data_IF_989281747711
#
_entry.id   IF_989281747711
#
_cell.length_a   1.000
_cell.length_b   1.000
_cell.length_c   1.000
_cell.angle_alpha   90.00
_cell.angle_beta   90.00
_cell.angle_gamma   90.00
#
_symmetry.space_group_name_H-M   'P 1'
#
loop_
_entity.id
_entity.type
_entity.pdbx_description
1 polymer ?
#
# COMPACT_ATOMS: atom_id res chain seq x y z
N UNK A 1 -14.73 -11.03 20.94
CA UNK A 1 -13.66 -11.91 19.94
C UNK A 1 -13.21 -11.43 18.66
N UNK A 2 -11.73 -11.71 18.42
CA UNK A 2 -11.13 -11.16 17.33
C UNK A 2 -11.43 -12.08 16.03
N UNK A 3 -11.91 -12.06 15.00
CA UNK A 3 -12.48 -12.66 13.79
C UNK A 3 -10.49 -13.17 13.00
N UNK A 4 -10.34 -14.62 13.02
CA UNK A 4 -9.29 -14.90 12.51
C UNK A 4 -9.39 -14.90 10.99
N UNK A 5 -7.98 -14.68 10.18
CA UNK A 5 -7.96 -14.30 8.97
C UNK A 5 -8.32 -15.75 8.26
N UNK A 6 -9.16 -15.29 6.95
CA UNK A 6 -9.35 -16.28 6.15
C UNK A 6 -8.28 -15.84 4.72
N UNK A 7 -8.01 -16.53 4.40
CA UNK A 7 -6.50 -16.71 3.39
C UNK A 7 -7.03 -17.46 2.21
N UNK A 8 -6.93 -16.45 0.89
CA UNK A 8 -7.51 -16.47 -0.59
C UNK A 8 -6.50 -16.55 -1.43
N UNK A 9 -7.13 -16.63 -2.66
CA UNK A 9 -6.07 -16.39 -3.82
C UNK A 9 -6.78 -15.91 -5.12
N UNK A 10 -6.52 -15.24 -5.54
CA UNK A 10 -7.12 -15.08 -7.27
C UNK A 10 -6.29 -15.37 -8.14
N UNK A 11 -6.37 -16.09 -9.74
CA UNK A 11 -5.57 -15.71 -10.65
C UNK A 11 -4.91 -14.52 -11.14
N UNK A 12 -4.67 -14.06 -11.50
CA UNK A 12 -3.96 -13.02 -12.27
C UNK A 12 -2.67 -13.18 -13.48
N UNK A 13 -2.97 -13.11 -14.63
CA UNK A 13 -2.56 -13.71 -15.91
C UNK A 13 -2.25 -15.07 -15.62
N UNK A 14 -0.95 -15.52 -15.78
CA UNK A 14 -0.37 -16.85 -15.40
C UNK A 14 0.26 -16.95 -14.04
N UNK A 15 -0.04 -16.00 -13.11
CA UNK A 15 0.13 -15.57 -11.90
C UNK A 15 -0.98 -16.26 -10.78
N UNK A 16 -0.60 -16.44 -9.94
CA UNK A 16 -1.92 -16.40 -8.59
C UNK A 16 -1.29 -15.10 -7.38
N UNK A 17 -2.34 -14.42 -6.66
CA UNK A 17 -2.08 -13.49 -6.16
C UNK A 17 -2.97 -13.82 -4.66
N UNK A 18 -1.83 -13.85 -3.64
CA UNK A 18 -2.74 -14.47 -2.49
C UNK A 18 -2.66 -13.24 -1.53
N UNK A 19 -3.71 -13.74 -0.44
CA UNK A 19 -4.17 -12.32 0.25
C UNK A 19 -4.50 -13.12 1.52
N UNK A 20 -4.89 -12.06 2.78
CA UNK A 20 -6.01 -12.25 3.91
C UNK A 20 -6.62 -11.21 4.00
N UNK A 21 -8.38 -12.24 4.37
CA UNK A 21 -9.24 -11.41 4.66
C UNK A 21 -9.66 -11.65 5.82
N UNK A 22 -10.25 -10.18 6.39
CA UNK A 22 -11.23 -10.38 7.99
C UNK A 22 -12.47 -9.70 7.97
N UNK A 23 -13.34 -10.21 7.73
CA UNK A 23 -14.29 -9.48 7.49
C UNK A 23 -15.81 -10.48 8.70
N UNK A 24 -16.48 -8.88 9.53
CA UNK A 24 -17.67 -9.98 10.23
C UNK A 24 -18.68 -9.54 9.20
N UNK A 25 -18.64 -9.16 8.60
CA UNK A 25 -20.10 -8.71 7.32
C UNK A 25 -19.47 -8.33 5.66
N UNK A 26 -19.74 -8.86 4.77
CA UNK A 26 -19.33 -8.55 3.90
C UNK A 26 -19.63 -7.01 3.25
N UNK A 27 -21.14 -6.62 3.56
CA UNK A 27 -21.30 -5.48 3.26
C UNK A 27 -20.57 -4.10 3.78
N UNK A 28 -19.58 -4.36 4.58
CA UNK A 28 -18.37 -3.21 5.18
C UNK A 28 -17.51 -2.45 3.89
N UNK A 29 -17.27 -1.51 4.46
CA UNK A 29 -16.34 -0.79 3.31
C UNK A 29 -14.90 -1.55 3.47
N UNK A 30 -14.05 -1.54 2.41
CA UNK A 30 -13.12 -2.48 1.80
C UNK A 30 -11.87 -1.73 2.70
N UNK A 31 -10.91 -2.31 3.52
CA UNK A 31 -10.05 -1.42 4.02
C UNK A 31 -7.98 -2.57 3.29
N UNK A 32 -7.65 -1.61 2.62
CA UNK A 32 -6.53 -2.96 1.21
C UNK A 32 -5.45 -2.33 2.16
N UNK A 33 -4.59 -3.43 2.73
CA UNK A 33 -2.98 -2.58 2.89
C UNK A 33 -2.26 -3.96 2.34
N UNK A 34 -1.01 -2.40 1.81
CA UNK A 34 -0.40 -2.99 0.55
C UNK A 34 1.06 -2.69 1.38
N UNK A 35 1.82 -3.63 1.81
CA UNK A 35 3.15 -3.92 1.64
C UNK A 35 4.52 -3.12 1.39
N UNK A 36 5.56 -3.27 2.20
CA UNK A 36 6.71 -2.28 1.29
C UNK A 36 8.17 -3.95 0.79
N UNK A 37 8.97 -3.36 0.59
CA UNK A 37 9.79 -4.47 0.17
C UNK A 37 10.79 -4.48 1.30
N UNK A 38 11.03 -5.60 1.70
CA UNK A 38 10.31 -7.06 1.74
C UNK A 38 9.26 -6.56 2.58
N UNK A 39 8.48 -7.62 2.37
CA UNK A 39 6.92 -7.71 3.34
C UNK A 39 6.53 -8.80 2.63
N UNK A 40 5.03 -9.00 3.80
CA UNK A 40 3.83 -9.96 3.26
C UNK A 40 2.82 -9.68 4.04
N UNK A 41 1.40 -10.33 3.65
CA UNK A 41 0.18 -9.77 4.43
C UNK A 41 0.12 -9.58 6.05
N UNK A 42 0.91 -10.81 6.39
CA UNK A 42 1.24 -10.18 7.96
C UNK A 42 2.04 -8.68 8.46
N UNK A 43 1.94 -8.29 7.98
CA UNK A 43 3.08 -7.26 8.26
C UNK A 43 1.92 -6.09 9.03
N UNK A 44 0.74 -6.37 8.78
CA UNK A 44 -0.69 -6.09 9.21
C UNK A 44 -1.52 -6.45 9.95
N UNK A 45 -0.81 -7.19 10.78
CA UNK A 45 -1.53 -8.31 11.57
C UNK A 45 -2.04 -7.56 12.81
N UNK A 46 -1.30 -6.87 13.45
CA UNK A 46 -1.70 -5.87 14.44
C UNK A 46 -3.01 -5.03 14.45
N UNK A 47 -3.07 -4.46 12.70
CA UNK A 47 -4.25 -3.91 12.99
C UNK A 47 -5.36 -4.51 12.05
N UNK A 48 -5.13 -5.62 11.61
CA UNK A 48 -5.98 -6.63 11.14
C UNK A 48 -6.83 -7.42 12.40
N UNK A 49 -5.83 -7.61 13.49
CA UNK A 49 -6.35 -8.31 14.84
C UNK A 49 -7.60 -7.16 15.95
N UNK A 50 -7.40 -5.61 15.57
CA UNK A 50 -8.15 -4.58 16.04
C UNK A 50 -9.73 -5.25 16.20
N UNK A 51 -10.14 -5.38 17.13
CA UNK A 51 -11.74 -5.13 17.11
C UNK A 51 -12.22 -4.16 16.64
N UNK A 52 -12.34 -3.29 17.01
CA UNK A 52 -13.07 -1.82 16.32
C UNK A 52 -12.95 -1.75 15.12
N UNK A 53 -11.13 -1.77 14.29
CA UNK A 53 -11.49 -1.96 12.91
C UNK A 53 -12.42 -2.88 11.83
N UNK A 54 -12.28 -4.22 12.89
CA UNK A 54 -12.75 -5.30 12.00
C UNK A 54 -14.97 -4.85 12.42
N UNK A 55 -14.99 -4.35 13.41
CA UNK A 55 -16.63 -3.77 13.29
C UNK A 55 -16.89 -2.83 11.86
N UNK A 56 -15.72 -2.36 11.35
CA UNK A 56 -15.64 -0.82 10.65
C UNK A 56 -15.74 -1.57 9.06
N UNK A 57 -14.28 -2.18 9.22
CA UNK A 57 -14.07 -2.88 7.84
C UNK A 57 -14.26 -4.41 7.56
N UNK A 58 -14.34 -4.32 6.53
CA UNK A 58 -13.80 -5.66 5.74
C UNK A 58 -12.29 -5.85 5.67
N UNK A 59 -11.39 -6.14 5.50
CA UNK A 59 -9.88 -5.70 5.75
C UNK A 59 -9.30 -7.00 5.40
N UNK A 60 -8.52 -6.94 3.79
CA UNK A 60 -7.63 -7.08 2.93
C UNK A 60 -6.13 -6.74 3.23
N UNK A 61 -4.99 -7.81 3.59
CA UNK A 61 -3.65 -7.40 3.62
C UNK A 61 -3.25 -8.58 2.14
N UNK A 62 -2.89 -7.61 1.26
CA UNK A 62 -2.05 -8.59 0.33
C UNK A 62 -0.70 -9.11 0.33
N UNK A 63 0.15 -10.57 -0.03
CA UNK A 63 1.12 -10.73 -0.63
C UNK A 63 1.45 -10.44 -2.28
N UNK A 64 1.77 -8.99 -2.47
CA UNK A 64 2.52 -8.03 -3.41
C UNK A 64 3.24 -9.27 -4.15
N UNK A 65 2.75 -9.65 -5.61
CA UNK A 65 3.76 -10.54 -6.47
C UNK A 65 4.94 -10.46 -6.27
N UNK A 66 5.89 -11.58 -6.30
CA UNK A 66 6.87 -12.38 -5.63
C UNK A 66 7.00 -12.21 -4.38
N UNK A 67 6.12 -12.05 -3.51
CA UNK A 67 6.17 -12.41 -1.64
C UNK A 67 5.31 -13.25 -1.35
N UNK A 68 5.57 -13.74 -0.18
CA UNK A 68 4.80 -14.32 0.47
C UNK A 68 4.24 -15.79 -0.20
N UNK A 69 3.09 -15.73 -0.76
CA UNK A 69 2.50 -16.80 -1.46
C UNK A 69 1.98 -16.86 -2.46
N UNK A 70 2.14 -14.92 -3.18
CA UNK A 70 1.80 -14.79 -4.50
C UNK A 70 3.31 -15.06 -5.41
N UNK A 71 3.72 -15.96 -5.88
CA UNK A 71 4.27 -16.50 -6.79
C UNK A 71 6.11 -15.97 -6.37
N UNK A 72 6.00 -16.38 -4.99
CA UNK A 72 7.15 -16.53 -4.08
C UNK A 72 8.30 -16.35 -4.99
N UNK A 73 9.60 -15.30 -4.75
CA UNK A 73 10.89 -15.05 -5.74
C UNK A 73 10.77 -14.92 -7.04
N UNK A 74 9.15 -14.61 -7.89
CA UNK A 74 9.54 -14.36 -8.70
C UNK A 74 8.92 -12.68 -9.12
N UNK A 75 10.09 -11.89 -9.20
CA UNK A 75 9.58 -10.37 -8.67
C UNK A 75 8.87 -10.13 -9.98
N UNK A 76 7.91 -8.98 -9.36
CA UNK A 76 6.90 -8.24 -10.07
C UNK A 76 8.46 -6.91 -9.82
N UNK A 77 8.15 -5.95 -10.84
CA UNK A 77 9.24 -5.08 -11.23
C UNK A 77 8.32 -3.45 -11.29
N UNK A 78 7.30 -3.68 -12.09
CA UNK A 78 6.28 -2.63 -12.70
C UNK A 78 5.19 -2.75 -11.44
N UNK A 79 5.19 -1.25 -11.23
CA UNK A 79 3.99 -0.81 -10.14
C UNK A 79 2.77 -0.59 -10.72
N UNK A 80 2.92 -1.19 -12.16
CA UNK A 80 1.37 -1.38 -12.77
C UNK A 80 0.42 -2.87 -12.43
N UNK A 81 1.82 -3.69 -12.89
CA UNK A 81 1.00 -4.78 -12.80
C UNK A 81 1.00 -5.03 -11.20
N UNK A 82 1.72 -4.61 -10.40
CA UNK A 82 1.31 -4.65 -8.86
C UNK A 82 0.09 -4.30 -8.73
N UNK A 83 -0.50 -3.28 -8.97
CA UNK A 83 -1.22 -2.81 -8.94
C UNK A 83 -3.06 -3.33 -9.37
N UNK A 84 -2.93 -3.56 -10.99
CA UNK A 84 -3.75 -4.47 -11.36
C UNK A 84 -4.03 -5.56 -10.66
N UNK A 85 -2.83 -6.25 -10.23
CA UNK A 85 -2.85 -7.50 -9.50
C UNK A 85 -4.17 -7.30 -7.94
N UNK A 86 -3.56 -6.34 -7.44
CA UNK A 86 -4.43 -6.23 -6.56
C UNK A 86 -5.41 -5.51 -6.83
N UNK A 87 -6.16 -4.96 -7.91
CA UNK A 87 -7.24 -4.85 -8.06
C UNK A 87 -8.40 -6.04 -8.39
N UNK A 88 -7.63 -6.92 -8.82
CA UNK A 88 -8.10 -8.81 -9.06
C UNK A 88 -8.45 -8.79 -7.57
N UNK A 89 -8.61 -8.68 -6.97
CA UNK A 89 -8.51 -9.18 -5.45
C UNK A 89 -9.83 -8.12 -5.19
N UNK A 90 -9.92 -6.72 -5.60
CA UNK A 90 -10.79 -5.97 -5.21
C UNK A 90 -12.24 -6.32 -5.90
N UNK A 91 -11.72 -6.76 -7.04
CA UNK A 91 -12.96 -6.86 -7.72
C UNK A 91 -13.52 -8.38 -7.61
N UNK A 92 -12.90 -9.60 -6.91
CA UNK A 92 -13.74 -10.38 -5.99
C UNK A 92 -14.27 -9.92 -5.09
N UNK A 93 -13.66 -9.17 -3.77
CA UNK A 93 -13.75 -9.00 -2.80
C UNK A 93 -15.09 -7.91 -2.67
N UNK A 94 -14.82 -6.85 -3.37
CA UNK A 94 -15.66 -5.98 -3.41
C UNK A 94 -17.22 -5.95 -3.80
N UNK A 95 -17.73 -7.39 -3.58
CA UNK A 95 -19.43 -7.41 -4.25
C UNK A 95 -20.27 -6.51 -4.03
N UNK A 96 -20.60 -5.50 -3.41
CA UNK A 96 -21.17 -4.70 -2.99
C UNK A 96 -21.01 -3.43 -3.58
N UNK A 97 -20.26 -3.14 -4.32
CA UNK A 97 -19.65 -1.97 -5.08
C UNK A 97 -19.51 -0.70 -3.57
N UNK A 98 -18.99 -1.17 -2.51
CA UNK A 98 -18.36 -0.39 -1.42
C UNK A 98 -17.54 0.50 -1.56
N UNK A 99 -17.45 1.60 -1.06
CA UNK A 99 -16.24 2.58 -1.70
C UNK A 99 -14.64 1.53 -0.85
N UNK A 100 -13.49 1.90 -1.16
CA UNK A 100 -12.12 1.41 -0.59
C UNK A 100 -11.31 2.34 0.23
N UNK A 101 -11.18 2.25 0.90
CA UNK A 101 -9.43 2.90 1.56
C UNK A 101 -8.68 2.25 1.41
N UNK A 102 -7.48 2.73 0.55
CA UNK A 102 -5.90 2.18 0.35
C UNK A 102 -5.14 2.56 1.57
N UNK A 103 -3.85 1.30 1.85
CA UNK A 103 -3.73 1.72 3.08
C UNK A 103 -2.07 0.71 2.36
N UNK A 104 -1.14 1.73 2.09
CA UNK A 104 0.19 1.59 1.03
C UNK A 104 1.41 1.94 2.09
N UNK A 105 2.34 1.11 2.57
CA UNK A 105 3.56 1.91 3.27
C UNK A 105 4.51 1.33 1.78
N UNK A 106 5.76 2.66 2.59
CA UNK A 106 6.98 2.05 1.57
C UNK A 106 6.42 2.14 0.03
N UNK A 107 7.57 1.14 -0.23
CA UNK A 107 7.25 0.46 -1.45
C UNK A 107 5.65 -0.01 -2.05
N UNK A 108 4.96 0.05 -1.24
CA UNK A 108 3.31 -0.08 -1.32
C UNK A 108 2.57 1.13 -1.86
N UNK A 109 3.23 2.22 -1.03
CA UNK A 109 2.57 3.70 -1.62
C UNK A 109 2.12 4.10 -2.70
N UNK A 110 3.13 4.55 -3.55
CA UNK A 110 3.18 4.43 -4.78
C UNK A 110 2.71 3.13 -5.80
N UNK A 111 2.14 1.91 -5.36
CA UNK A 111 1.15 0.89 -6.28
C UNK A 111 -0.23 1.33 -5.96
N UNK A 112 0.10 1.75 -4.22
CA UNK A 112 -2.00 2.33 -3.57
C UNK A 112 -1.94 3.70 -4.09
N UNK A 113 -1.05 4.44 -4.73
CA UNK A 113 -1.66 5.95 -5.23
C UNK A 113 -1.84 5.21 -6.62
N UNK A 114 -0.92 4.85 -6.99
CA UNK A 114 -1.31 4.37 -9.13
C UNK A 114 -2.85 4.24 -9.35
N UNK A 115 -3.54 2.68 -8.00
CA UNK A 115 -4.80 2.74 -8.08
C UNK A 115 -5.74 3.67 -7.43
N UNK A 116 -5.33 4.70 -6.61
CA UNK A 116 -6.06 5.89 -6.40
C UNK A 116 -5.99 6.81 -7.54
N UNK A 117 -5.24 6.95 -8.66
CA UNK A 117 -5.02 7.54 -9.83
C UNK A 117 -6.19 6.88 -10.97
N UNK A 118 -5.88 5.54 -10.69
CA UNK A 118 -6.72 5.47 -11.83
C UNK A 118 -7.89 4.79 -11.83
N UNK A 119 -8.56 4.76 -10.56
CA UNK A 119 -9.96 4.55 -10.18
C UNK A 119 -10.67 5.82 -8.98
N UNK A 120 -10.48 6.70 -9.12
CA UNK A 120 -10.62 7.68 -8.28
C UNK A 120 -12.01 7.65 -7.63
N UNK A 121 -12.90 7.29 -8.27
CA UNK A 121 -14.85 7.20 -8.37
C UNK A 121 -14.74 6.22 -7.11
N UNK A 122 -13.93 4.98 -7.29
CA UNK A 122 -14.30 3.88 -6.07
C UNK A 122 -13.51 3.91 -4.75
N UNK A 123 -12.36 4.89 -4.81
CA UNK A 123 -11.82 5.30 -3.82
C UNK A 123 -12.03 6.35 -2.91
N UNK A 124 -12.28 6.23 -1.47
CA UNK A 124 -12.71 7.38 -0.67
C UNK A 124 -11.72 7.49 0.23
N UNK A 125 -10.45 6.76 0.46
CA UNK A 125 -8.90 7.68 1.51
C UNK A 125 -7.96 6.65 0.57
N UNK A 126 -7.00 7.29 0.63
CA UNK A 126 -5.93 6.86 0.44
C UNK A 126 -4.79 6.87 1.47
N UNK A 127 -3.82 6.61 2.28
CA UNK A 127 -3.12 6.70 3.64
C UNK A 127 -1.53 5.95 2.31
N UNK A 128 -0.95 6.67 2.56
CA UNK A 128 0.44 6.64 2.19
C UNK A 128 1.58 6.69 3.03
N UNK A 129 2.28 5.44 4.41
CA UNK A 129 2.70 5.77 5.12
C UNK A 129 4.34 5.44 4.65
N UNK A 130 5.75 5.90 5.34
CA UNK A 130 6.90 6.35 4.50
C UNK A 130 6.82 6.04 3.29
N UNK A 131 6.57 6.97 2.09
CA UNK A 131 6.39 6.66 1.21
C UNK A 131 7.83 6.39 0.44
N UNK A 132 8.19 5.93 -0.57
CA UNK A 132 8.94 6.01 -1.24
C UNK A 132 8.58 6.33 -2.69
N UNK A 133 8.75 8.13 -2.61
CA UNK A 133 8.11 8.10 -4.24
C UNK A 133 8.57 9.31 -5.27
N UNK A 134 9.98 10.03 -4.35
CA UNK A 134 10.80 10.57 -5.08
C UNK A 134 11.94 9.59 -6.23
N UNK A 135 11.74 9.81 -7.41
CA UNK A 135 12.75 8.95 -8.42
C UNK A 135 14.15 9.68 -7.56
N UNK A 136 14.28 10.93 -7.35
CA UNK A 136 15.53 11.90 -7.14
C UNK A 136 16.57 11.68 -6.06
N UNK A 137 15.79 10.78 -5.01
CA UNK A 137 16.08 9.92 -4.01
C UNK A 137 16.10 8.57 -3.59
N UNK A 138 16.34 8.29 -4.19
CA UNK A 138 16.19 6.69 -4.26
C UNK A 138 17.79 6.32 -3.88
N UNK A 139 17.67 5.58 -2.21
CA UNK A 139 18.93 5.74 -1.89
C UNK A 139 19.17 4.09 -2.32
N UNK A 140 20.73 3.88 -2.81
CA UNK A 140 21.74 2.67 -2.82
C UNK A 140 22.57 2.41 -1.61
N UNK A 141 22.57 1.67 -0.86
CA UNK A 141 23.30 1.19 0.26
C UNK A 141 24.51 -0.25 -0.63
N UNK A 142 25.95 0.46 -0.27
CA UNK A 142 27.02 -0.62 -0.04
C UNK A 142 26.25 -1.82 -0.54
N UNK A 143 25.87 -2.12 0.15
CA UNK A 143 25.43 -4.05 0.44
C UNK A 143 24.42 -4.48 -1.29
N UNK A 144 23.70 -2.79 -1.10
CA UNK A 144 22.50 -3.59 -2.20
C UNK A 144 23.69 -3.73 -3.66
N UNK A 145 24.38 -3.15 -4.08
CA UNK A 145 25.60 -3.82 -4.59
C UNK A 145 25.90 -5.24 -4.94
N UNK A 146 26.03 -5.58 -3.48
CA UNK A 146 26.77 -7.06 -3.20
C UNK A 146 25.12 -8.00 -3.79
N UNK A 147 23.70 -7.33 -2.86
CA UNK A 147 23.05 -8.78 -3.59
C UNK A 147 22.44 -8.59 -5.42
N UNK A 148 23.50 -8.15 -6.20
CA UNK A 148 23.48 -8.58 -7.67
C UNK A 148 24.48 -9.49 -7.75
N UNK A 149 25.30 -9.53 -7.22
CA UNK A 149 25.83 -10.82 -7.66
C UNK A 149 25.19 -12.13 -7.35
N UNK A 150 25.62 -13.43 -8.26
CA UNK A 150 24.79 -14.42 -8.36
C UNK A 150 25.13 -15.32 -7.26
N UNK A 151 26.34 -15.30 -6.49
CA UNK A 151 26.89 -16.37 -5.35
C UNK A 151 25.86 -15.46 -4.04
N UNK A 152 25.29 -14.10 -3.87
CA UNK A 152 25.33 -13.48 -2.75
C UNK A 152 23.43 -13.83 -2.82
N UNK A 153 23.14 -14.02 -3.96
CA UNK A 153 21.84 -14.06 -4.17
C UNK A 153 21.31 -15.47 -3.99
N UNK A 154 21.98 -16.29 -3.93
CA UNK A 154 21.76 -17.74 -3.98
C UNK A 154 21.86 -18.20 -2.13
N UNK A 155 22.88 -17.17 -1.52
CA UNK A 155 22.58 -17.08 -0.28
C UNK A 155 21.66 -16.56 0.47
N UNK A 156 21.03 -15.24 -0.14
CA UNK A 156 19.74 -14.66 0.34
C UNK A 156 18.31 -15.79 -0.15
N UNK A 157 17.69 -15.18 1.25
CA UNK A 157 16.06 -15.84 0.98
C UNK A 157 15.70 -15.03 -0.09
N UNK A 158 14.74 -15.73 -1.01
CA UNK A 158 14.21 -15.52 -2.24
C UNK A 158 13.51 -13.40 -2.10
N UNK A 159 13.22 -13.88 -0.99
CA UNK A 159 12.20 -12.15 -1.20
C UNK A 159 13.17 -11.12 -0.38
N UNK A 160 14.46 -11.14 -0.10
CA UNK A 160 15.43 -10.25 -0.50
C UNK A 160 15.99 -10.16 -1.80
N UNK A 161 16.06 -10.90 -2.81
CA UNK A 161 16.24 -10.94 -3.84
C UNK A 161 15.14 -10.20 -4.91
N UNK A 162 13.81 -11.16 -4.47
CA UNK A 162 12.79 -9.78 -4.99
C UNK A 162 12.92 -8.35 -4.50
N UNK A 163 13.23 -8.08 -3.48
CA UNK A 163 13.31 -6.62 -3.24
C UNK A 163 14.46 -5.83 -3.49
N UNK A 164 15.72 -6.67 -4.11
CA UNK A 164 17.03 -6.10 -4.54
C UNK A 164 16.25 -5.67 -6.06
N UNK A 165 15.69 -6.70 -6.89
CA UNK A 165 15.40 -6.63 -8.05
C UNK A 165 14.06 -5.27 -8.27
N UNK A 166 13.29 -5.32 -7.15
CA UNK A 166 12.64 -3.99 -7.27
C UNK A 166 13.07 -3.10 -6.89
N UNK A 167 14.16 -2.66 -5.99
CA UNK A 167 14.72 -1.45 -5.38
C UNK A 167 15.69 -1.13 -6.77
N UNK A 168 15.88 -1.90 -7.46
CA UNK A 168 16.82 -1.37 -8.83
C UNK A 168 15.73 -0.79 -10.27
N UNK A 169 14.57 -1.06 -9.99
CA UNK A 169 13.82 -1.00 -11.01
C UNK A 169 12.68 0.26 -10.28
N UNK A 170 12.99 0.39 -9.26
CA UNK A 170 11.97 1.40 -8.17
C UNK A 170 12.42 2.95 -9.13
N UNK A 171 13.54 3.69 -9.02
CA UNK A 171 13.56 4.76 -9.40
C UNK A 171 13.22 5.11 -10.97
N UNK A 172 12.72 4.08 -11.85
CA UNK A 172 12.64 3.82 -13.40
C UNK A 172 11.12 4.24 -13.03
N UNK A 173 10.32 3.33 -12.32
CA UNK A 173 8.92 3.08 -12.07
C UNK A 173 8.50 4.68 -11.84
N UNK A 174 8.86 5.35 -11.08
CA UNK A 174 8.93 6.91 -10.02
C UNK A 174 9.17 7.65 -11.19
N UNK A 175 10.10 7.81 -12.44
CA UNK A 175 9.93 8.47 -12.94
C UNK A 175 8.65 8.29 -13.99
N UNK A 176 8.35 7.43 -14.54
CA UNK A 176 6.65 6.99 -15.19
C UNK A 176 5.76 7.51 -14.40
N UNK A 177 5.91 7.56 -13.04
CA UNK A 177 4.74 8.20 -12.02
C UNK A 177 5.04 9.53 -12.36
N UNK A 178 6.17 10.19 -12.12
CA UNK A 178 5.96 11.59 -12.42
C UNK A 178 5.11 12.67 -13.09
N UNK A 179 4.06 11.61 -14.06
CA UNK A 179 3.12 12.87 -15.13
C UNK A 179 1.90 12.82 -14.68
N UNK A 180 1.83 11.39 -13.53
CA UNK A 180 0.41 10.84 -13.13
C UNK A 180 0.13 11.42 -11.64
N UNK A 181 0.90 12.03 -10.85
CA UNK A 181 1.02 12.51 -9.39
C UNK A 181 -0.06 13.62 -9.93
N UNK A 182 -0.44 14.56 -10.54
CA UNK A 182 -1.65 15.51 -10.72
C UNK A 182 -2.64 14.97 -10.90
N UNK A 183 -2.67 13.93 -11.01
CA UNK A 183 -4.20 13.05 -10.98
C UNK A 183 -4.63 12.80 -9.87
N UNK A 184 -3.86 12.49 -8.96
CA UNK A 184 -4.49 12.07 -7.92
C UNK A 184 -5.62 13.19 -7.10
N UNK A 185 -6.53 12.87 -7.29
CA UNK A 185 -7.94 13.65 -6.38
C UNK A 185 -8.49 12.83 -5.01
N UNK A 186 -7.78 11.82 -5.22
CA UNK A 186 -8.50 11.27 -3.92
C UNK A 186 -7.83 11.77 -2.77
N UNK A 187 -8.68 12.13 -1.62
CA UNK A 187 -8.18 12.74 -0.03
C UNK A 187 -7.56 11.48 0.23
N UNK A 188 -6.41 12.02 0.55
CA UNK A 188 -4.96 11.18 1.12
C UNK A 188 -3.77 11.90 2.01
N UNK A 189 -3.54 10.71 3.06
CA UNK A 189 -2.78 10.89 3.95
C UNK A 189 -1.64 10.89 4.07
N UNK A 190 -0.60 11.28 4.30
CA UNK A 190 1.13 10.89 4.27
C UNK A 190 1.30 10.95 4.91
N UNK A 191 2.03 10.18 5.99
CA UNK A 191 2.64 10.12 7.09
C UNK A 191 4.28 9.53 6.78
N UNK A 192 5.20 10.31 7.34
CA UNK A 192 6.60 10.14 7.74
C UNK A 192 7.35 10.29 9.35
N UNK A 193 8.37 9.64 9.50
CA UNK A 193 9.03 9.82 10.09
C UNK A 193 10.42 10.57 10.01
N UNK A 194 10.50 11.42 11.45
CA UNK A 194 11.59 11.97 11.05
C UNK A 194 13.04 11.25 11.56
N UNK A 195 12.93 10.30 12.14
CA UNK A 195 14.21 9.07 11.85
C UNK A 195 14.26 8.00 11.34
N UNK A 196 13.26 8.44 9.70
CA UNK A 196 13.38 7.33 9.06
C UNK A 196 14.68 7.32 8.00
N UNK A 197 15.99 6.46 7.92
CA UNK A 197 16.72 6.22 7.64
C UNK A 197 17.17 5.32 6.04
N UNK A 198 15.58 4.68 6.30
CA UNK A 198 15.29 3.99 5.07
C UNK A 198 14.73 5.02 3.67
N UNK A 199 13.46 5.21 3.59
CA UNK A 199 12.81 6.53 3.14
C UNK A 199 13.61 7.40 3.06
N UNK A 200 14.16 8.49 2.27
CA UNK A 200 14.61 9.51 2.18
C UNK A 200 13.58 10.65 2.69
N UNK A 201 14.08 11.48 3.88
CA UNK A 201 12.67 12.94 4.54
C UNK A 201 12.28 13.39 3.39
N UNK A 202 13.16 13.41 2.22
CA UNK A 202 12.74 14.58 0.52
C UNK A 202 11.52 13.72 0.39
N UNK A 203 11.08 12.32 0.37
CA UNK A 203 9.78 11.96 0.15
C UNK A 203 8.59 12.45 0.53
N UNK A 204 8.55 13.43 1.65
CA UNK A 204 7.75 14.02 2.57
C UNK A 204 7.40 15.69 1.32
N UNK A 205 8.59 16.63 1.51
CA UNK A 205 8.65 17.17 0.41
C UNK A 205 8.35 17.10 -0.81
N UNK A 206 8.48 16.59 -1.41
CA UNK A 206 8.28 15.92 -2.94
C UNK A 206 6.40 15.82 -2.95
N UNK A 207 5.81 14.93 -2.19
CA UNK A 207 4.35 14.47 -1.60
C UNK A 207 3.85 16.16 -1.20
N UNK A 208 4.20 16.69 -0.44
CA UNK A 208 3.41 18.41 -0.33
C UNK A 208 3.89 18.93 -1.99
N UNK A 209 4.84 18.82 -2.93
CA UNK A 209 4.87 19.59 -4.38
C UNK A 209 4.03 18.69 -5.53
N UNK A 210 3.95 17.63 -5.11
CA UNK A 210 2.89 16.68 -6.63
C UNK A 210 1.74 17.17 -6.11
N UNK A 211 0.91 16.54 -4.76
CA UNK A 211 -0.67 16.64 -4.43
C UNK A 211 -1.03 17.41 -4.43
N UNK A 212 -1.08 18.33 -5.11
CA UNK A 212 -1.79 19.48 -5.41
C UNK A 212 -2.85 19.83 -5.47
N UNK A 213 -3.80 18.29 -6.40
CA UNK A 213 -5.36 18.34 -6.53
C UNK A 213 -6.04 17.27 -6.08
N UNK A 214 -5.57 17.04 -4.85
CA UNK A 214 -6.57 15.94 -3.53
C UNK A 214 -6.00 17.34 -2.46
N UNK A 215 -7.38 16.93 -1.45
CA UNK A 215 -7.61 17.04 0.02
C UNK A 215 -5.86 16.24 0.41
N UNK A 216 -4.73 16.80 1.14
CA UNK A 216 -3.75 16.17 1.76
C UNK A 216 -3.70 16.09 2.47
N UNK A 217 -4.15 15.67 3.87
CA UNK A 217 -3.42 15.62 5.18
C UNK A 217 -1.51 15.36 5.34
N UNK A 218 -0.95 15.66 6.07
CA UNK A 218 0.79 16.09 6.09
C UNK A 218 1.30 15.54 7.47
N UNK A 219 1.61 14.72 8.06
CA UNK A 219 1.51 13.99 9.17
C UNK A 219 2.88 13.59 9.30
N UNK A 220 3.97 14.52 9.65
CA UNK A 220 5.30 14.00 10.02
C UNK A 220 5.67 13.64 11.47
N UNK A 221 6.10 12.51 11.98
CA UNK A 221 5.95 12.20 13.14
C UNK A 221 7.45 11.84 13.83
N UNK A 222 7.36 12.96 15.01
CA UNK A 222 8.82 13.06 16.06
C UNK A 222 8.83 11.66 16.49
N UNK A 223 10.44 11.21 16.69
CA UNK A 223 11.11 10.05 17.00
C UNK A 223 10.67 9.03 16.20
N UNK A 224 9.82 8.94 15.14
CA UNK A 224 9.29 7.68 14.58
C UNK A 224 10.49 7.33 13.72
N UNK A 225 10.50 6.22 13.10
CA UNK A 225 11.51 5.43 12.34
C UNK A 225 10.87 4.98 10.77
N UNK A 226 11.03 4.48 9.78
CA UNK A 226 10.41 3.79 8.77
C UNK A 226 9.43 2.90 9.15
N UNK A 227 9.15 2.26 10.67
CA UNK A 227 8.20 0.94 10.85
C UNK A 227 7.01 1.66 11.78
N UNK A 228 6.39 2.87 10.92
CA UNK A 228 5.62 3.40 11.89
C UNK A 228 4.31 2.80 12.04
N UNK A 229 4.07 1.71 11.30
CA UNK A 229 2.79 1.09 11.20
C UNK A 229 2.99 -0.28 12.97
N UNK A 230 4.26 -0.22 13.21
CA UNK A 230 4.39 -1.01 14.32
C UNK A 230 4.74 0.08 15.48
N UNK A 231 5.27 0.84 15.11
CA UNK A 231 5.88 1.85 16.49
C UNK A 231 5.26 2.70 17.27
N UNK A 232 3.59 2.97 15.63
CA UNK A 232 2.67 3.68 16.33
C UNK A 232 0.87 3.39 15.96
N UNK A 233 1.15 2.44 16.21
CA UNK A 233 -0.17 1.38 15.88
C UNK A 233 -1.53 1.98 16.16
N UNK A 234 -1.25 2.83 17.51
CA UNK A 234 -2.42 3.26 17.77
C UNK A 234 -2.94 4.38 16.87
N UNK A 235 -1.88 5.08 17.08
CA UNK A 235 -2.18 6.59 16.18
C UNK A 235 -2.24 5.78 14.50
N UNK A 236 -2.10 4.93 13.70
CA UNK A 236 -2.66 4.31 12.66
C UNK A 236 -4.07 3.93 12.92
N UNK A 237 -4.29 2.85 13.78
CA UNK A 237 -5.93 2.65 14.34
C UNK A 237 -6.63 4.26 14.36
N UNK A 238 -6.39 4.62 14.98
CA UNK A 238 -7.39 6.18 15.68
C UNK A 238 -7.35 6.64 14.01
N UNK A 239 -6.83 7.00 13.05
CA UNK A 239 -6.47 7.72 11.60
C UNK A 239 -7.62 6.83 10.69
N UNK A 240 -7.83 5.49 10.83
CA UNK A 240 -7.98 4.73 10.26
C UNK A 240 -9.71 4.35 10.99
N UNK A 241 -10.37 4.78 12.33
CA UNK A 241 -11.40 4.99 12.67
C UNK A 241 -12.07 6.14 12.27
N UNK A 242 -11.18 7.34 12.27
CA UNK A 242 -11.73 8.95 12.03
C UNK A 242 -12.48 8.81 10.53
N UNK A 243 -11.65 7.69 9.56
CA UNK A 243 -12.38 8.01 8.06
C UNK A 243 -14.03 7.57 7.74
N UNK A 244 -14.24 8.83 7.65
CA UNK A 244 -16.29 9.23 7.30
C UNK A 244 -16.21 8.32 5.88
N UNK A 245 -16.97 7.54 5.87
CA UNK A 245 -17.72 7.08 4.48
C UNK A 245 -18.55 8.40 4.08
N UNK A 246 -18.08 8.78 3.27
CA UNK A 246 -18.80 10.49 2.37
C UNK A 246 -20.74 9.55 2.64
N UNK A 247 -21.40 9.91 2.89
CA UNK A 247 -22.91 10.10 2.35
C UNK A 247 -23.29 10.52 1.25
N UNK A 248 -23.10 9.16 0.52
CA UNK A 248 -23.90 9.47 -0.29
C UNK A 248 -25.08 10.39 -0.80
N UNK A 249 -24.94 11.87 -1.28
CA UNK A 249 -25.85 12.99 -1.40
C UNK A 249 -27.07 12.57 -2.58
N UNK A 250 -27.97 11.83 -1.90
CA UNK A 250 -28.94 11.77 -2.35
C UNK A 250 -29.22 13.15 -3.45
N UNK A 251 -29.16 13.61 -4.47
CA UNK A 251 -29.33 14.65 -4.72
C UNK A 251 -29.56 14.11 -6.44
N UNK A 252 -30.91 12.95 -6.22
CA UNK A 252 -31.77 12.62 -7.47
C UNK A 252 -32.51 13.95 -7.60
N UNK A 253 -32.16 15.18 -8.12
CA UNK A 253 -33.36 16.30 -8.39
C UNK A 253 -34.52 15.34 -9.96
N UNK A 254 -35.53 14.81 -9.41
CA UNK A 254 -36.15 14.15 -10.45
C UNK A 254 -36.77 15.52 -11.00
N UNK A 255 -36.66 15.95 -12.13
CA UNK A 255 -37.62 17.15 -13.10
C UNK A 255 -38.35 16.11 -14.60
#
# INVERSE_FOLDING_TARGET
>A
MSTKPAYRSVPFLKRTIHYAVISRNDTLPLLVFVHGAPGAWYGYMNLMDDTLLQKKYKMISVDRLGYGKSDYGKAELSTEMQASSIESIIEKENTSHKKIILFGRSYGAPITALMAIEHPQNIDKLFMISPVIDPAKEKFYWFSKAGKWKVVQWLLPEMLNVATAEKYAHQSEMKMMLPKWKNLSVPTTVITGEKDRIADPANFAFAQKCLTNCDTTMIKLKNAGHLITYEKPELMRNLLLQVQPEKISKNISVR
#
